data_IF_972583393210
#
_entry.id   IF_972583393210
#
_cell.length_a   1.000
_cell.length_b   1.000
_cell.length_c   1.000
_cell.angle_alpha   90.00
_cell.angle_beta   90.00
_cell.angle_gamma   90.00
#
_symmetry.space_group_name_H-M   'P 1'
#
loop_
_entity.id
_entity.type
_entity.pdbx_description
1 polymer ?
#
# COMPACT_ATOMS: atom_id res chain seq x y z
N UNK A 1 15.41 2.83 6.00
CA UNK A 1 15.31 3.60 5.17
C UNK A 1 14.08 4.76 4.86
N UNK A 2 13.61 3.30 4.66
CA UNK A 2 11.60 4.27 4.04
C UNK A 2 11.36 6.08 5.37
N UNK A 3 12.15 5.72 6.82
CA UNK A 3 11.66 6.86 7.41
C UNK A 3 12.69 8.07 6.94
N UNK A 4 13.85 7.59 6.69
CA UNK A 4 14.73 8.57 6.42
C UNK A 4 14.74 9.42 4.84
N UNK A 5 13.97 8.69 4.03
CA UNK A 5 13.45 9.08 2.45
C UNK A 5 12.34 10.09 2.63
N UNK A 6 11.34 9.44 3.85
CA UNK A 6 10.50 10.51 3.76
C UNK A 6 10.52 11.42 4.45
N UNK A 7 11.42 11.64 5.40
CA UNK A 7 11.61 12.67 6.39
C UNK A 7 12.30 13.98 5.33
N UNK A 8 13.04 13.16 4.30
CA UNK A 8 13.49 14.03 3.55
C UNK A 8 12.62 15.09 2.74
N UNK A 9 11.66 14.04 2.37
CA UNK A 9 10.11 14.54 1.80
C UNK A 9 9.26 15.64 2.09
N UNK A 10 9.61 15.79 3.62
CA UNK A 10 8.46 16.28 4.41
C UNK A 10 7.96 17.42 4.07
N UNK A 11 8.40 18.61 3.74
CA UNK A 11 8.39 20.22 3.09
C UNK A 11 7.98 19.82 1.89
N UNK A 12 8.29 18.67 0.87
CA UNK A 12 7.97 19.22 -0.22
C UNK A 12 6.10 19.77 -0.63
N UNK A 13 5.85 20.43 -0.98
CA UNK A 13 4.36 20.76 -1.26
C UNK A 13 3.97 19.46 -2.12
N UNK A 14 2.00 19.71 -2.16
CA UNK A 14 1.78 18.38 -2.57
C UNK A 14 1.69 18.77 -4.58
N UNK A 15 2.75 18.06 -5.23
CA UNK A 15 2.25 18.57 -6.43
C UNK A 15 1.48 18.18 -7.14
N UNK A 16 0.96 19.73 -8.18
CA UNK A 16 -0.52 19.26 -8.85
C UNK A 16 -0.48 18.51 -9.71
N UNK A 17 -0.11 17.87 -10.10
CA UNK A 17 0.03 16.61 -11.48
C UNK A 17 -0.74 15.19 -10.28
N UNK A 18 -0.24 15.28 -9.27
CA UNK A 18 -0.57 13.96 -8.42
C UNK A 18 -2.57 14.17 -8.40
N UNK A 19 -3.07 15.03 -8.16
CA UNK A 19 -4.46 15.22 -8.30
C UNK A 19 -5.30 14.72 -9.59
N UNK A 20 -4.15 14.69 -10.61
CA UNK A 20 -4.65 14.44 -12.45
C UNK A 20 -4.29 13.25 -12.44
N UNK A 21 -3.42 12.23 -11.43
CA UNK A 21 -3.49 10.73 -12.19
C UNK A 21 -4.80 10.04 -12.17
N UNK A 22 -4.35 9.37 -13.29
CA UNK A 22 -5.85 8.29 -13.89
C UNK A 22 -5.27 6.73 -13.53
N UNK A 23 -4.06 6.70 -13.70
CA UNK A 23 -3.07 5.43 -13.82
C UNK A 23 -3.73 4.26 -12.67
N UNK A 24 -3.38 2.65 -13.09
CA UNK A 24 -3.99 1.90 -12.26
C UNK A 24 -3.69 2.22 -10.78
N UNK A 25 -2.67 2.72 -10.21
CA UNK A 25 -2.01 2.86 -8.67
C UNK A 25 -2.50 3.90 -8.45
N UNK A 26 -2.49 4.80 -8.86
CA UNK A 26 -3.28 5.94 -8.53
C UNK A 26 -5.20 6.01 -8.07
N UNK A 27 -6.08 5.14 -9.10
CA UNK A 27 -7.32 4.26 -8.75
C UNK A 27 -7.21 3.55 -7.68
N UNK A 28 -6.43 2.73 -7.63
CA UNK A 28 -6.38 2.10 -6.39
C UNK A 28 -6.21 2.47 -4.96
N UNK A 29 -5.21 3.45 -5.01
CA UNK A 29 -4.65 4.65 -3.78
C UNK A 29 -6.17 5.15 -3.66
N UNK A 30 -6.94 5.96 -4.30
CA UNK A 30 -8.11 6.88 -3.80
C UNK A 30 -9.00 5.69 -3.95
N UNK A 31 -9.53 4.71 -4.30
CA UNK A 31 -10.31 3.56 -3.29
C UNK A 31 -10.27 3.06 -2.30
N UNK A 32 -8.70 2.83 -1.96
CA UNK A 32 -8.43 2.67 -0.44
C UNK A 32 -8.83 3.54 -0.01
N UNK A 33 -8.83 4.80 0.38
CA UNK A 33 -8.57 5.65 1.17
C UNK A 33 -9.99 6.29 0.76
N UNK A 34 -10.88 5.76 0.25
CA UNK A 34 -12.28 6.06 0.24
C UNK A 34 -13.04 7.66 -0.49
N UNK A 35 -11.58 7.90 -1.33
CA UNK A 35 -11.27 8.83 -2.10
C UNK A 35 -12.59 8.79 -3.37
N UNK A 36 -12.63 7.38 -3.65
CA UNK A 36 -13.23 6.81 -5.11
C UNK A 36 -13.69 5.86 -4.78
N UNK A 37 -15.29 5.29 -5.21
CA UNK A 37 -16.05 3.76 -4.88
C UNK A 37 -15.14 2.77 -5.54
N UNK A 38 -14.55 2.17 -4.48
CA UNK A 38 -14.27 0.47 -4.47
C UNK A 38 -15.11 -0.23 -5.77
N UNK A 39 -14.93 -0.07 -6.79
CA UNK A 39 -15.57 -1.31 -7.92
C UNK A 39 -14.11 -2.26 -8.23
N UNK A 40 -14.63 -3.34 -8.05
CA UNK A 40 -13.68 -4.57 -8.51
C UNK A 40 -14.58 -5.81 -8.53
N UNK A 41 -13.57 -6.66 -9.05
CA UNK A 41 -14.40 -8.12 -9.49
C UNK A 41 -14.69 -8.73 -8.82
N UNK A 42 -15.61 -9.49 -8.72
CA UNK A 42 -16.70 -10.58 -7.94
C UNK A 42 -14.91 -11.53 -7.42
N UNK A 43 -14.28 -12.06 -8.17
CA UNK A 43 -13.12 -12.98 -7.12
C UNK A 43 -12.28 -11.91 -6.27
N UNK A 44 -12.70 -10.81 -6.13
CA UNK A 44 -11.66 -10.21 -5.28
C UNK A 44 -12.90 -10.12 -3.69
N UNK A 45 -13.66 -10.32 -4.20
CA UNK A 45 -15.03 -10.01 -3.24
C UNK A 45 -15.00 -10.46 -1.40
N UNK A 46 -14.16 -11.54 -1.28
CA UNK A 46 -13.98 -12.51 -0.27
C UNK A 46 -12.72 -11.69 0.39
N UNK A 47 -11.85 -11.25 0.09
CA UNK A 47 -10.47 -10.31 0.47
C UNK A 47 -10.89 -8.76 0.58
N UNK A 48 -11.44 -8.52 -0.19
CA UNK A 48 -11.49 -7.05 -0.32
C UNK A 48 -13.08 -6.24 0.90
N UNK A 49 -14.00 -7.39 0.87
CA UNK A 49 -15.08 -6.59 1.52
C UNK A 49 -14.65 -7.19 2.87
N UNK A 50 -14.07 -7.56 3.54
CA UNK A 50 -13.68 -7.76 4.85
C UNK A 50 -12.72 -6.63 5.33
N UNK A 51 -11.91 -6.31 4.05
CA UNK A 51 -11.00 -4.69 4.50
C UNK A 51 -12.18 -4.03 4.75
N UNK A 52 -12.61 -3.44 3.17
CA UNK A 52 -13.72 -2.40 3.75
C UNK A 52 -14.61 -2.33 4.84
N UNK A 53 -14.88 -3.59 5.22
CA UNK A 53 -16.23 -3.43 6.76
C UNK A 53 -15.14 -2.83 7.47
N UNK A 54 -14.14 -2.83 7.85
CA UNK A 54 -13.12 -2.41 8.77
C UNK A 54 -12.44 -1.39 8.83
N UNK A 55 -12.78 -0.17 7.94
CA UNK A 55 -11.83 0.95 7.52
C UNK A 55 -12.88 1.84 8.38
N UNK A 56 -11.79 3.10 9.10
CA UNK A 56 -11.63 3.52 9.82
C UNK A 56 -11.10 4.81 8.94
N UNK A 57 -11.54 6.70 9.67
CA UNK A 57 -11.20 7.38 9.40
C UNK A 57 -9.68 7.71 10.17
N UNK A 58 -8.20 7.67 9.10
CA UNK A 58 -7.24 8.78 9.48
C UNK A 58 -6.83 9.40 9.40
N UNK A 59 -7.09 10.19 10.44
CA UNK A 59 -6.45 11.42 11.12
C UNK A 59 -4.65 11.81 11.19
N UNK A 60 -4.47 12.12 9.92
CA UNK A 60 -3.06 11.94 9.92
C UNK A 60 -2.42 13.19 8.80
N UNK A 61 -1.45 13.57 8.61
CA UNK A 61 -1.32 14.77 7.57
C UNK A 61 -0.94 14.21 6.92
N UNK A 62 -1.07 14.40 5.37
CA UNK A 62 -0.62 13.76 3.74
C UNK A 62 0.73 14.21 3.54
N UNK A 63 2.01 13.78 3.30
CA UNK A 63 3.25 14.14 2.59
C UNK A 63 3.30 13.45 1.01
N UNK A 64 4.21 13.89 0.41
CA UNK A 64 5.02 13.02 -1.02
C UNK A 64 5.45 11.67 0.17
N UNK A 65 5.20 10.83 -0.24
CA UNK A 65 5.78 9.51 -0.29
C UNK A 65 6.08 8.70 -1.44
N UNK A 66 6.61 7.84 -1.28
CA UNK A 66 7.21 6.69 -2.34
C UNK A 66 6.02 5.67 -2.08
N UNK A 67 4.76 5.23 -2.48
CA UNK A 67 3.80 4.29 -2.76
C UNK A 67 4.28 2.71 -2.96
N UNK A 68 5.43 2.87 -3.60
CA UNK A 68 5.33 1.22 -4.05
C UNK A 68 6.98 1.19 -3.56
N UNK A 69 7.40 1.19 -2.02
CA UNK A 69 8.87 1.21 -1.94
C UNK A 69 9.45 0.04 -1.73
N UNK A 70 8.43 -1.16 -1.44
CA UNK A 70 9.00 -2.66 -1.40
C UNK A 70 8.91 -3.02 -2.67
N UNK A 71 10.58 -3.51 -2.57
CA UNK A 71 11.71 -4.11 -3.91
C UNK A 71 12.63 -3.11 -4.70
N UNK A 72 11.85 -1.94 -4.35
CA UNK A 72 12.44 -0.54 -4.95
C UNK A 72 13.85 0.30 -4.35
N UNK A 73 14.38 -1.00 -3.27
CA UNK A 73 15.24 -0.41 -2.98
C UNK A 73 16.60 -1.04 -3.33
N UNK A 74 17.69 -0.90 -3.70
CA UNK A 74 19.29 -1.24 -4.42
C UNK A 74 20.27 -1.51 -3.04
N UNK A 75 20.77 -2.37 -2.46
CA UNK A 75 21.97 -2.37 -1.71
C UNK A 75 23.10 -2.83 -2.18
N UNK A 76 23.96 -1.94 -2.14
CA UNK A 76 25.35 -3.19 -2.54
C UNK A 76 26.48 -2.36 -1.35
N UNK A 77 27.83 -3.91 -1.31
CA UNK A 77 28.20 -3.42 -0.34
C UNK A 77 29.27 -1.86 -0.02
N UNK A 78 28.94 -1.66 1.28
CA UNK A 78 30.02 0.15 1.21
C UNK A 78 29.31 1.20 0.40
N UNK A 79 28.06 1.00 -0.18
CA UNK A 79 27.37 2.04 -0.79
C UNK A 79 26.16 2.24 -0.11
N UNK A 80 25.43 3.94 0.56
CA UNK A 80 24.76 3.59 0.44
C UNK A 80 23.74 3.24 -0.35
N UNK A 81 22.24 3.46 0.23
CA UNK A 81 20.85 2.47 -0.31
C UNK A 81 20.62 3.52 -1.24
N UNK A 82 19.86 2.96 -2.86
CA UNK A 82 19.32 3.92 -3.46
C UNK A 82 17.88 3.67 -3.81
N UNK A 83 17.30 4.02 -3.70
CA UNK A 83 15.82 4.58 -4.18
C UNK A 83 15.59 4.61 -5.50
N UNK A 84 15.19 3.65 -5.90
CA UNK A 84 14.71 3.30 -7.41
C UNK A 84 12.95 3.88 -8.06
N UNK A 85 12.17 3.98 -9.06
CA UNK A 85 11.64 3.52 -9.55
C UNK A 85 10.11 4.50 -8.80
N UNK A 86 10.65 5.65 -8.32
CA UNK A 86 9.76 6.41 -7.13
C UNK A 86 8.48 6.81 -8.15
N UNK A 87 7.57 5.88 -7.27
CA UNK A 87 6.28 5.79 -7.31
C UNK A 87 5.10 6.84 -6.60
N UNK A 88 5.17 8.43 -6.47
CA UNK A 88 4.87 9.50 -5.67
C UNK A 88 3.05 9.95 -5.75
N UNK A 89 3.41 9.22 -4.76
CA UNK A 89 1.49 9.62 -3.66
C UNK A 89 1.33 10.49 -2.66
N UNK A 90 0.23 10.83 -2.46
CA UNK A 90 -0.31 11.83 -1.16
C UNK A 90 -0.25 11.35 -0.11
N UNK A 91 0.33 10.41 0.84
CA UNK A 91 -0.18 10.01 2.13
C UNK A 91 0.35 10.34 3.31
N UNK A 92 0.45 9.71 4.64
CA UNK A 92 1.08 10.00 5.60
C UNK A 92 2.00 9.13 5.51
N UNK A 93 3.42 9.46 5.71
CA UNK A 93 4.56 8.90 5.68
C UNK A 93 4.21 7.34 6.02
N UNK A 94 4.28 7.34 7.22
CA UNK A 94 3.91 5.53 7.91
C UNK A 94 3.02 4.72 7.09
N UNK A 95 2.21 5.65 6.13
CA UNK A 95 1.57 4.68 4.64
C UNK A 95 2.28 3.79 4.19
N UNK A 96 3.74 4.46 3.74
CA UNK A 96 4.51 4.12 2.60
C UNK A 96 5.30 2.40 3.75
N UNK A 97 5.44 2.70 5.51
CA UNK A 97 5.65 1.36 5.86
C UNK A 97 4.22 0.30 5.97
N UNK A 98 3.31 0.77 5.97
CA UNK A 98 2.41 -0.28 5.51
C UNK A 98 2.46 -1.03 4.19
N UNK A 99 3.07 -0.44 3.12
CA UNK A 99 2.84 -1.01 2.04
C UNK A 99 4.42 -2.04 2.00
N UNK A 100 5.44 -1.51 2.73
CA UNK A 100 6.53 -2.49 2.45
C UNK A 100 6.54 -3.77 3.78
N UNK A 101 5.23 -4.04 4.96
CA UNK A 101 5.24 -4.72 5.52
C UNK A 101 3.92 -5.47 4.78
N UNK A 102 3.04 -4.91 4.03
CA UNK A 102 2.06 -5.78 3.34
C UNK A 102 3.18 -6.70 2.28
N UNK A 103 3.89 -5.89 1.46
CA UNK A 103 4.28 -6.51 0.34
C UNK A 103 5.20 -7.77 0.88
N UNK A 104 6.16 -7.55 2.04
CA UNK A 104 7.02 -8.65 2.93
C UNK A 104 6.09 -9.91 3.58
N UNK A 105 4.38 -9.89 3.84
CA UNK A 105 4.20 -10.17 4.52
C UNK A 105 3.27 -11.01 3.44
N UNK A 106 2.92 -10.64 2.23
CA UNK A 106 2.45 -11.01 1.02
C UNK A 106 3.37 -12.43 0.10
N UNK A 107 4.43 -11.01 -0.19
CA UNK A 107 5.29 -12.14 -1.28
C UNK A 107 6.73 -12.62 -1.02
N UNK A 108 7.33 -12.18 0.33
CA UNK A 108 8.35 -12.77 1.31
C UNK A 108 8.13 -13.52 1.98
N UNK A 109 7.20 -14.29 2.51
CA UNK A 109 6.38 -14.89 3.82
C UNK A 109 7.06 -14.73 4.43
N UNK A 110 7.40 -12.91 5.35
CA UNK A 110 7.81 -12.66 6.75
C UNK A 110 6.86 -12.84 7.56
N UNK A 111 7.28 -12.76 8.65
CA UNK A 111 6.52 -13.02 9.97
C UNK A 111 5.94 -11.86 10.37
N UNK A 112 4.90 -12.26 11.05
CA UNK A 112 3.71 -11.44 11.26
C UNK A 112 4.13 -10.10 12.22
N UNK A 113 4.99 -10.02 13.14
CA UNK A 113 5.58 -9.48 13.87
C UNK A 113 6.25 -8.13 12.84
N UNK A 114 5.98 -8.25 11.71
CA UNK A 114 6.45 -7.26 11.09
C UNK A 114 5.26 -5.74 11.05
N UNK A 115 4.59 -6.16 11.48
CA UNK A 115 3.15 -5.03 11.73
C UNK A 115 3.04 -4.29 12.82
N UNK A 116 4.04 -4.97 13.62
CA UNK A 116 4.53 -3.78 14.90
C UNK A 116 5.67 -2.69 14.40
N UNK A 117 5.95 -2.65 12.81
CA UNK A 117 7.28 -1.74 12.39
C UNK A 117 6.30 -0.53 11.80
N UNK A 118 5.29 -0.59 11.63
CA UNK A 118 4.48 0.41 11.02
C UNK A 118 4.06 1.38 12.02
N UNK A 119 4.26 1.22 13.65
CA UNK A 119 3.81 1.93 14.61
C UNK A 119 2.49 1.50 15.13
N UNK A 120 2.71 1.73 16.76
CA UNK A 120 1.94 1.61 17.98
C UNK A 120 0.50 2.34 18.13
N UNK A 121 0.41 3.38 17.45
CA UNK A 121 -0.70 4.35 17.26
C UNK A 121 -1.71 3.35 16.80
N UNK A 122 -3.02 4.43 17.04
CA UNK A 122 -4.25 3.50 16.52
C UNK A 122 -4.31 3.96 14.90
N UNK A 123 -3.45 5.01 14.23
CA UNK A 123 -3.86 4.44 13.23
C UNK A 123 -2.94 3.33 12.81
N UNK A 124 -1.98 2.77 12.77
CA UNK A 124 -1.09 1.89 12.53
C UNK A 124 -1.80 0.74 12.25
N UNK A 125 -3.22 0.54 12.73
CA UNK A 125 -3.72 -1.33 11.99
C UNK A 125 -4.48 -0.34 10.52
N UNK A 126 -4.81 0.57 10.68
CA UNK A 126 -5.89 1.00 9.68
C UNK A 126 -4.72 1.66 8.32
N UNK A 127 -3.71 2.05 8.40
CA UNK A 127 -2.64 2.24 7.37
C UNK A 127 -2.54 0.61 6.62
N UNK A 128 -2.13 -0.61 7.71
CA UNK A 128 -1.95 -1.64 6.98
C UNK A 128 -3.39 -2.19 6.33
N UNK A 129 -4.89 -1.88 6.53
CA UNK A 129 -5.83 -2.51 6.21
C UNK A 129 -6.05 -1.61 4.79
N UNK A 130 -5.86 -0.52 4.88
CA UNK A 130 -5.71 0.64 3.51
C UNK A 130 -4.52 -0.20 2.40
N UNK A 131 -3.16 -0.44 3.12
CA UNK A 131 -1.76 -0.75 2.07
C UNK A 131 -2.23 -2.21 1.42
N UNK A 132 -2.89 -3.46 2.45
CA UNK A 132 -3.84 -4.71 1.82
C UNK A 132 -4.62 -4.25 0.81
N UNK A 133 -5.73 -3.36 1.04
CA UNK A 133 -6.74 -3.14 0.19
C UNK A 133 -6.24 -2.86 -1.12
N UNK A 134 -5.33 -1.66 -1.05
CA UNK A 134 -4.25 -1.13 -2.48
C UNK A 134 -4.21 -2.18 -2.95
N UNK A 135 -3.33 -3.20 -2.56
CA UNK A 135 -2.52 -3.85 -3.43
C UNK A 135 -3.13 -4.86 -3.71
N UNK A 136 -4.67 -5.45 -3.47
CA UNK A 136 -5.86 -5.75 -4.45
C UNK A 136 -6.44 -5.70 -4.88
N UNK A 137 -6.60 -4.02 -4.85
CA UNK A 137 -7.30 -3.31 -5.97
C UNK A 137 -6.59 -2.74 -7.37
N UNK A 138 -5.31 -2.87 -7.25
CA UNK A 138 -3.88 -2.78 -7.90
C UNK A 138 -4.21 -3.98 -8.79
N UNK A 139 -4.27 -5.34 -8.17
CA UNK A 139 -4.21 -6.59 -9.04
C UNK A 139 -5.31 -6.13 -9.96
N UNK A 140 -6.52 -5.90 -9.31
CA UNK A 140 -7.86 -5.73 -10.11
C UNK A 140 -7.55 -4.78 -11.41
N UNK A 141 -6.98 -3.27 -11.13
CA UNK A 141 -6.72 -2.91 -12.04
C UNK A 141 -5.75 -3.20 -13.38
N UNK A 142 -4.87 -4.12 -12.78
CA UNK A 142 -3.92 -4.81 -13.91
C UNK A 142 -4.40 -5.59 -14.77
N UNK A 143 -5.26 -6.57 -14.39
CA UNK A 143 -6.00 -7.91 -14.17
C UNK A 143 -7.20 -7.00 -15.97
N UNK A 144 -7.54 -5.90 -15.65
CA UNK A 144 -8.70 -5.16 -16.54
C UNK A 144 -7.70 -4.37 -17.64
N UNK A 145 -6.56 -4.11 -17.19
CA UNK A 145 -5.64 -3.50 -18.89
C UNK A 145 -5.18 -5.06 -19.05
N UNK A 146 -4.66 -5.97 -18.80
CA UNK A 146 -3.87 -6.56 -19.53
C UNK A 146 -5.16 -7.94 -19.95
N UNK A 147 -6.54 -8.08 -19.33
CA UNK A 147 -7.43 -9.13 -19.89
C UNK A 147 -6.67 -11.07 -19.46
N UNK A 148 -5.78 -10.50 -18.57
CA UNK A 148 -5.12 -11.89 -17.84
C UNK A 148 -6.10 -11.90 -16.74
N UNK A 149 -6.59 -13.28 -16.17
CA UNK A 149 -7.17 -13.52 -15.04
C UNK A 149 -6.21 -13.45 -14.25
N UNK A 150 -6.94 -13.12 -12.55
CA UNK A 150 -5.30 -12.86 -11.06
C UNK A 150 -4.38 -13.99 -11.09
N UNK A 151 -4.51 -15.25 -11.91
CA UNK A 151 -3.60 -16.61 -11.51
C UNK A 151 -3.48 -16.83 -9.84
N UNK A 152 -2.73 -17.18 -9.97
CA UNK A 152 -1.86 -17.13 -8.75
C UNK A 152 -1.97 -16.11 -7.23
N UNK A 153 -1.93 -14.96 -8.21
CA UNK A 153 -1.56 -14.04 -7.37
C UNK A 153 -2.17 -13.26 -6.12
N UNK A 154 -3.65 -13.98 -5.55
CA UNK A 154 -4.28 -13.57 -4.92
C UNK A 154 -3.73 -14.85 -3.52
N UNK A 155 -3.17 -15.74 -4.00
CA UNK A 155 -2.83 -16.49 -2.80
C UNK A 155 -2.30 -16.39 -1.58
N UNK A 156 -1.46 -15.14 -1.77
CA UNK A 156 -0.30 -14.72 -0.75
C UNK A 156 -1.31 -13.60 0.01
N UNK A 157 -1.82 -13.34 -0.39
CA UNK A 157 -2.86 -12.01 0.25
C UNK A 157 -4.40 -12.42 1.33
N UNK A 158 -4.35 -13.93 1.07
CA UNK A 158 -5.61 -14.57 1.80
C UNK A 158 -5.09 -14.92 2.78
N UNK A 159 -3.48 -14.70 3.51
CA UNK A 159 -3.43 -14.88 4.37
C UNK A 159 -3.14 -13.28 5.64
N UNK A 160 -2.89 -12.54 4.30
CA UNK A 160 -2.87 -10.92 5.14
C UNK A 160 -3.95 -10.70 5.69
N UNK A 161 -4.89 -10.96 4.41
CA UNK A 161 -6.30 -10.08 4.84
C UNK A 161 -6.90 -11.26 6.11
N UNK A 162 -7.01 -12.51 6.35
CA UNK A 162 -7.12 -13.41 7.35
C UNK A 162 -6.39 -12.76 8.66
N UNK A 163 -5.08 -12.53 8.73
CA UNK A 163 -4.68 -11.45 9.94
C UNK A 163 -4.96 -10.78 10.59
N UNK A 164 -5.21 -9.32 9.15
CA UNK A 164 -5.61 -8.20 9.43
C UNK A 164 -6.90 -7.89 10.12
N UNK A 165 -7.77 -8.85 9.55
CA UNK A 165 -9.05 -8.76 9.89
C UNK A 165 -9.80 -9.90 10.82
N UNK A 166 -8.44 -10.25 11.58
CA UNK A 166 -8.62 -10.91 13.06
C UNK A 166 -8.16 -10.45 14.60
N UNK A 167 -7.75 -9.17 13.98
CA UNK A 167 -7.50 -7.85 14.75
C UNK A 167 -8.59 -7.26 15.35
#
# INVERSE_FOLDING_TARGET
MADAFHVALRNVERPAFMARRSDPWAVADRMAWGEEEAIYADELAPLVAPLIERLMPVEADGQVIHGDFGGNVLFEDGLPPAVIDFSPDWRPAAFAKAVVVVDALAWHEADESLIDYVGSDENSGQLLLRAELRRLLELDQHQRQSGRGFSDQLKPHERVVAHLVSR
#
